data_IF_769844101203
#
_entry.id   IF_769844101203
#
_cell.length_a   1.000
_cell.length_b   1.000
_cell.length_c   1.000
_cell.angle_alpha   90.00
_cell.angle_beta   90.00
_cell.angle_gamma   90.00
#
_symmetry.space_group_name_H-M   'P 1'
#
loop_
_entity.id
_entity.type
_entity.pdbx_description
1 polymer ?
#
# COMPACT_ATOMS: atom_id res chain seq x y z
N UNK A 1 4.14 24.40 38.43
CA UNK A 1 4.05 22.77 38.11
C UNK A 1 2.36 22.23 37.96
N UNK A 2 1.97 21.34 37.26
CA UNK A 2 0.69 21.21 36.64
C UNK A 2 -0.05 21.64 35.92
N UNK A 3 0.26 21.65 34.49
CA UNK A 3 -0.53 21.52 33.24
C UNK A 3 -0.06 20.46 32.63
N UNK A 4 -0.47 19.00 32.61
CA UNK A 4 0.00 18.04 31.85
C UNK A 4 -1.44 16.95 31.79
N UNK A 5 -2.40 17.43 31.88
CA UNK A 5 -3.69 16.38 31.65
C UNK A 5 -4.79 16.09 30.86
N UNK A 6 -4.56 17.27 29.93
CA UNK A 6 -5.71 17.06 28.81
C UNK A 6 -5.75 16.88 27.93
N UNK A 7 -4.34 16.47 27.22
CA UNK A 7 -3.81 16.32 26.26
C UNK A 7 -3.59 14.97 25.52
N UNK A 8 -3.97 13.72 26.38
CA UNK A 8 -3.60 12.70 25.84
C UNK A 8 -5.00 11.76 24.91
N UNK A 9 -6.03 12.53 25.07
CA UNK A 9 -6.96 11.83 24.71
C UNK A 9 -7.41 11.89 23.02
N UNK A 10 -7.05 13.36 22.70
CA UNK A 10 -7.50 13.69 21.29
C UNK A 10 -6.46 12.88 20.24
N UNK A 11 -5.15 12.58 21.36
CA UNK A 11 -4.06 12.48 20.28
C UNK A 11 -4.18 10.84 20.33
N UNK A 12 -4.68 10.24 21.17
CA UNK A 12 -4.92 8.46 20.73
C UNK A 12 -6.29 8.59 19.72
N UNK A 13 -7.10 9.53 19.77
CA UNK A 13 -8.22 9.12 18.98
C UNK A 13 -7.95 9.64 17.44
N UNK A 14 -6.82 10.65 17.14
CA UNK A 14 -6.45 10.79 15.99
C UNK A 14 -5.79 9.47 15.33
N UNK A 15 -4.89 8.80 15.99
CA UNK A 15 -4.01 7.98 15.61
C UNK A 15 -4.94 6.83 15.12
N UNK A 16 -6.37 6.78 16.15
CA UNK A 16 -7.23 5.27 16.05
C UNK A 16 -7.51 5.18 14.69
N UNK A 17 -8.28 6.81 14.46
CA UNK A 17 -9.12 7.18 13.34
C UNK A 17 -8.11 7.29 11.81
N UNK A 18 -7.31 7.47 11.72
CA UNK A 18 -6.38 7.37 10.23
C UNK A 18 -5.88 6.03 10.43
N UNK A 19 -5.54 5.12 10.97
CA UNK A 19 -4.99 3.74 10.93
C UNK A 19 -5.77 3.18 11.13
N UNK A 20 -6.98 3.02 12.05
CA UNK A 20 -8.10 2.38 11.94
C UNK A 20 -9.48 2.15 10.72
N UNK A 21 -9.40 3.39 10.25
CA UNK A 21 -9.73 3.00 8.90
C UNK A 21 -9.19 2.79 7.64
N UNK A 22 -7.86 3.29 7.36
CA UNK A 22 -6.81 2.46 6.81
C UNK A 22 -6.83 1.09 6.58
N UNK A 23 -6.33 0.54 7.73
CA UNK A 23 -6.88 -1.14 7.92
C UNK A 23 -7.71 -1.71 8.04
N UNK A 24 -9.23 -1.25 8.77
CA UNK A 24 -10.23 -2.00 8.83
C UNK A 24 -10.59 -1.82 7.41
N UNK A 25 -10.59 -0.60 6.55
CA UNK A 25 -11.01 -0.85 5.26
C UNK A 25 -10.23 -1.79 4.45
N UNK A 26 -9.03 -1.53 4.48
CA UNK A 26 -8.33 -3.01 3.66
C UNK A 26 -8.62 -4.29 3.79
N UNK A 27 -8.97 -4.53 5.19
CA UNK A 27 -9.22 -5.65 5.66
C UNK A 27 -10.63 -6.02 5.20
N UNK A 28 -11.75 -5.11 5.21
CA UNK A 28 -12.91 -5.55 5.06
C UNK A 28 -12.99 -5.84 3.60
N UNK A 29 -12.20 -4.69 3.06
CA UNK A 29 -12.40 -5.22 1.50
C UNK A 29 -11.98 -6.31 0.88
N UNK A 30 -10.74 -6.50 1.36
CA UNK A 30 -9.94 -8.16 1.50
C UNK A 30 -11.06 -9.27 1.31
N UNK A 31 -11.44 -9.07 2.86
CA UNK A 31 -12.41 -10.16 3.59
C UNK A 31 -13.81 -10.07 2.74
N UNK A 32 -14.30 -8.82 2.55
CA UNK A 32 -15.82 -9.04 1.85
C UNK A 32 -15.59 -9.22 0.40
N UNK A 33 -14.00 -9.56 -0.26
CA UNK A 33 -14.15 -9.43 -2.02
C UNK A 33 -13.89 -10.96 -1.67
N UNK A 34 -12.90 -11.62 -1.02
CA UNK A 34 -12.90 -12.97 -0.96
C UNK A 34 -13.82 -13.73 -0.93
N UNK A 35 -14.68 -13.48 0.59
CA UNK A 35 -16.11 -14.49 0.11
C UNK A 35 -17.12 -14.18 -0.99
N UNK A 36 -16.65 -13.25 -1.61
CA UNK A 36 -17.96 -12.83 -3.11
C UNK A 36 -17.17 -13.77 -4.26
N UNK A 37 -15.92 -13.82 -4.61
CA UNK A 37 -14.79 -14.84 -4.99
C UNK A 37 -14.60 -16.09 -4.78
N UNK A 38 -15.36 -16.88 -3.78
CA UNK A 38 -14.70 -18.14 -3.22
C UNK A 38 -15.02 -18.88 -3.91
N UNK A 39 -14.36 -20.00 -4.64
CA UNK A 39 -14.08 -21.07 -5.85
C UNK A 39 -15.44 -21.87 -4.53
N UNK A 40 -16.13 -22.11 -5.63
CA UNK A 40 -17.36 -23.40 -5.00
C UNK A 40 -16.51 -24.83 -5.36
N UNK A 41 -16.35 -25.37 -4.46
CA UNK A 41 -15.39 -26.97 -4.45
C UNK A 41 -16.00 -27.84 -5.47
N UNK A 42 -15.51 -27.96 -6.39
CA UNK A 42 -15.57 -29.28 -7.46
C UNK A 42 -15.02 -30.39 -6.94
N UNK A 43 -15.94 -31.35 -6.58
CA UNK A 43 -16.04 -32.96 -6.19
C UNK A 43 -14.61 -33.38 -7.06
N UNK A 44 -13.55 -33.47 -6.41
CA UNK A 44 -12.51 -34.61 -6.71
C UNK A 44 -11.48 -33.53 -6.93
N UNK A 45 -11.52 -32.02 -6.98
CA UNK A 45 -10.60 -30.95 -6.63
C UNK A 45 -10.31 -31.11 -5.67
N UNK A 46 -9.01 -31.27 -5.38
CA UNK A 46 -8.50 -30.30 -3.52
C UNK A 46 -7.94 -29.19 -3.84
N UNK A 47 -9.27 -28.44 -3.21
CA UNK A 47 -9.27 -26.97 -3.09
C UNK A 47 -8.37 -26.84 -1.44
N UNK A 48 -7.76 -25.57 -1.39
CA UNK A 48 -7.04 -25.10 -0.10
C UNK A 48 -7.96 -24.68 1.00
N UNK A 49 -7.38 -25.31 2.30
CA UNK A 49 -8.45 -25.22 3.76
C UNK A 49 -8.50 -23.61 3.77
N UNK A 50 -9.71 -23.45 4.44
CA UNK A 50 -10.27 -21.94 4.50
C UNK A 50 -8.95 -21.16 5.10
N UNK A 51 -7.75 -21.54 6.12
CA UNK A 51 -7.05 -21.03 6.56
C UNK A 51 -5.81 -20.36 5.09
N UNK A 52 -5.80 -21.49 4.43
CA UNK A 52 -4.83 -20.86 3.10
C UNK A 52 -5.65 -19.76 2.52
N UNK A 53 -7.05 -20.13 2.19
CA UNK A 53 -7.92 -19.27 1.47
C UNK A 53 -7.97 -17.43 1.78
N UNK A 54 -8.26 -17.54 3.02
CA UNK A 54 -8.57 -16.36 3.87
C UNK A 54 -7.43 -15.51 4.18
N UNK A 55 -6.14 -16.36 4.65
CA UNK A 55 -5.45 -15.43 5.53
C UNK A 55 -4.53 -15.47 4.27
N UNK A 56 -4.13 -15.92 3.05
CA UNK A 56 -3.50 -15.06 2.31
C UNK A 56 -3.59 -14.18 1.47
N UNK A 57 -4.45 -13.68 1.37
CA UNK A 57 -5.25 -12.03 1.00
C UNK A 57 -5.20 -11.30 2.22
N UNK A 58 -5.12 -11.77 3.42
CA UNK A 58 -5.04 -11.16 4.62
C UNK A 58 -3.63 -10.41 4.68
N UNK A 59 -3.14 -11.59 4.89
CA UNK A 59 -1.56 -11.28 4.76
C UNK A 59 -0.93 -10.60 3.73
N UNK A 60 -1.34 -10.61 2.41
CA UNK A 60 -1.19 -9.86 1.22
C UNK A 60 -1.72 -8.64 1.72
N UNK A 61 -2.20 -8.35 2.08
CA UNK A 61 -3.20 -6.88 2.39
C UNK A 61 -1.85 -6.17 3.29
N UNK A 62 -1.71 -6.76 4.54
CA UNK A 62 -0.85 -6.34 6.05
C UNK A 62 0.66 -6.03 5.19
N UNK A 63 1.50 -6.97 4.01
CA UNK A 63 2.47 -6.71 3.59
C UNK A 63 2.33 -5.54 2.99
N UNK A 64 1.48 -4.93 2.29
CA UNK A 64 1.09 -3.90 1.18
C UNK A 64 1.25 -2.71 2.69
N UNK A 65 0.21 -3.01 3.19
CA UNK A 65 0.49 -1.87 4.26
C UNK A 65 1.58 -1.31 4.82
N UNK A 66 2.66 -2.74 5.71
CA UNK A 66 4.15 -2.57 5.94
C UNK A 66 5.21 -1.41 4.95
N UNK A 67 4.96 -1.89 3.91
CA UNK A 67 5.86 -1.39 2.36
C UNK A 67 5.19 -0.16 2.41
N UNK A 68 3.67 0.26 2.18
CA UNK A 68 3.51 1.61 1.87
C UNK A 68 3.97 2.43 3.32
N UNK A 69 3.64 1.73 4.47
CA UNK A 69 4.21 2.70 6.10
C UNK A 69 6.09 2.98 5.30
N UNK A 70 6.68 2.09 4.68
CA UNK A 70 8.29 2.08 4.81
C UNK A 70 8.45 2.93 3.67
N UNK A 71 7.56 3.20 2.97
CA UNK A 71 7.82 3.78 2.12
C UNK A 71 7.83 5.66 2.22
N UNK A 72 6.30 5.27 2.71
CA UNK A 72 6.10 7.02 3.32
C UNK A 72 6.86 7.41 4.87
N UNK A 73 7.49 6.80 5.37
CA UNK A 73 8.31 7.01 6.49
C UNK A 73 9.60 7.58 5.55
N UNK A 74 10.29 6.79 4.80
CA UNK A 74 11.32 7.12 3.72
C UNK A 74 11.29 8.51 3.09
N UNK A 75 10.28 8.85 2.74
CA UNK A 75 10.12 10.20 1.81
C UNK A 75 10.04 11.23 2.90
N UNK A 76 9.59 10.86 4.04
CA UNK A 76 9.66 12.03 5.19
C UNK A 76 10.63 12.95 5.52
N UNK A 77 11.86 12.40 5.64
CA UNK A 77 12.88 13.26 5.65
C UNK A 77 13.20 14.34 4.83
N UNK A 78 13.28 14.00 3.14
CA UNK A 78 12.87 14.73 1.70
C UNK A 78 12.03 15.63 2.06
N UNK A 79 10.69 15.48 2.53
CA UNK A 79 9.60 16.42 2.88
C UNK A 79 10.09 17.40 3.97
N UNK A 80 9.98 17.20 5.13
CA UNK A 80 10.08 17.67 5.89
C UNK A 80 11.20 19.09 5.31
N UNK A 81 12.08 18.83 4.84
CA UNK A 81 13.80 19.50 4.40
C UNK A 81 14.89 19.32 5.67
N UNK A 82 15.80 20.13 4.92
CA UNK A 82 16.97 20.19 6.13
C UNK A 82 17.30 21.31 6.97
N UNK A 83 16.26 23.09 6.54
CA UNK A 83 15.96 23.60 6.56
C UNK A 83 16.41 24.18 8.00
N UNK A 84 15.79 23.89 8.94
CA UNK A 84 15.19 23.08 10.58
C UNK A 84 15.47 22.43 11.26
N UNK A 85 16.46 21.63 11.50
CA UNK A 85 17.07 20.57 12.58
C UNK A 85 16.26 20.67 13.71
N UNK A 86 16.13 21.56 14.37
CA UNK A 86 15.92 21.48 15.89
C UNK A 86 14.22 20.94 15.74
N UNK A 87 13.29 21.40 14.36
CA UNK A 87 11.98 21.33 14.35
C UNK A 87 11.72 19.87 13.84
N UNK A 88 12.21 19.76 13.31
CA UNK A 88 12.46 18.40 12.54
C UNK A 88 12.93 17.12 13.09
N UNK A 89 14.14 17.20 13.69
CA UNK A 89 14.57 15.84 14.43
C UNK A 89 13.28 15.72 15.56
N UNK A 90 12.69 16.05 16.32
CA UNK A 90 11.93 15.28 16.93
C UNK A 90 11.12 14.30 16.18
N UNK A 91 10.56 14.50 15.18
CA UNK A 91 9.71 13.76 14.13
C UNK A 91 10.60 12.87 13.73
N UNK A 92 11.90 13.01 13.34
CA UNK A 92 12.64 11.65 12.85
C UNK A 92 13.02 11.28 13.74
N UNK A 93 13.04 11.19 14.96
CA UNK A 93 13.36 10.11 16.19
C UNK A 93 12.34 9.37 16.65
N UNK A 94 11.09 9.67 15.87
CA UNK A 94 10.12 9.10 16.08
C UNK A 94 10.07 8.04 14.81
N UNK A 95 10.20 8.82 13.37
CA UNK A 95 9.88 8.26 12.10
C UNK A 95 11.11 6.93 11.52
N UNK A 96 12.20 7.35 12.41
CA UNK A 96 13.24 6.13 11.80
C UNK A 96 13.01 4.91 13.09
N UNK A 97 12.86 4.86 13.70
CA UNK A 97 12.72 3.66 14.76
C UNK A 97 11.38 2.69 13.79
N UNK A 98 10.24 3.12 13.80
CA UNK A 98 9.21 3.28 13.40
C UNK A 98 9.40 2.54 11.90
N UNK A 99 10.81 3.19 10.78
CA UNK A 99 10.45 2.43 9.77
C UNK A 99 11.51 1.05 9.87
N UNK A 100 12.26 1.02 10.44
CA UNK A 100 12.81 -0.16 10.73
C UNK A 100 11.90 -1.16 11.25
N UNK A 101 10.88 -0.88 12.07
CA UNK A 101 10.07 -1.82 12.10
C UNK A 101 9.18 -2.53 11.47
N UNK A 102 8.35 -1.29 10.50
CA UNK A 102 7.62 -1.96 9.75
C UNK A 102 8.42 -2.65 8.30
N UNK A 103 10.17 -2.16 8.19
CA UNK A 103 10.58 -2.81 7.52
C UNK A 103 10.81 -4.30 7.36
N UNK A 104 11.30 -4.83 8.95
CA UNK A 104 11.24 -5.92 9.58
C UNK A 104 9.80 -6.90 9.46
N UNK A 105 8.35 -6.11 9.58
CA UNK A 105 6.93 -6.30 9.58
C UNK A 105 6.96 -6.93 7.99
N UNK A 106 7.59 -6.04 7.31
CA UNK A 106 7.48 -6.48 5.51
C UNK A 106 8.50 -7.30 5.26
N UNK A 107 9.38 -7.45 5.36
CA UNK A 107 10.37 -8.61 5.56
C UNK A 107 9.68 -9.96 5.93
N UNK A 108 9.48 -10.42 7.04
CA UNK A 108 8.75 -11.74 7.81
C UNK A 108 7.17 -11.70 7.03
N UNK A 109 6.31 -10.80 6.76
CA UNK A 109 5.16 -11.06 5.82
C UNK A 109 5.61 -11.41 4.71
N UNK A 110 6.61 -10.97 3.86
CA UNK A 110 7.47 -11.28 2.84
C UNK A 110 7.32 -12.51 2.53
N UNK A 111 7.96 -13.81 3.89
CA UNK A 111 8.10 -14.91 3.50
C UNK A 111 7.09 -15.80 3.96
N UNK A 112 6.11 -15.43 4.98
CA UNK A 112 4.53 -15.85 5.41
C UNK A 112 4.08 -15.88 3.83
N UNK A 113 3.81 -15.05 3.01
CA UNK A 113 3.13 -14.84 2.24
C UNK A 113 3.89 -16.31 1.06
N UNK A 114 4.91 -16.01 1.21
CA UNK A 114 5.63 -17.39 0.67
C UNK A 114 5.46 -18.80 0.69
N UNK A 115 4.98 -18.92 2.35
CA UNK A 115 4.39 -20.26 3.13
C UNK A 115 3.49 -20.47 2.49
N UNK A 116 2.26 -19.23 3.10
CA UNK A 116 0.94 -19.48 2.22
C UNK A 116 0.67 -19.55 0.84
N UNK A 117 1.45 -19.23 -0.19
CA UNK A 117 1.27 -19.33 -1.57
C UNK A 117 1.82 -20.95 -1.79
N UNK A 118 2.93 -21.44 -1.25
CA UNK A 118 3.20 -22.70 -1.13
C UNK A 118 2.30 -23.81 -1.11
N UNK A 119 1.82 -23.41 0.66
CA UNK A 119 0.40 -24.22 0.90
C UNK A 119 -0.77 -24.08 -0.46
N UNK A 120 -0.92 -23.05 -1.32
CA UNK A 120 -2.25 -23.00 -1.72
C UNK A 120 -1.95 -23.72 -3.03
N UNK A 121 -0.66 -23.71 -3.45
CA UNK A 121 -0.39 -24.84 -4.41
C UNK A 121 0.08 -26.28 -4.14
N UNK A 122 -0.01 -26.71 -2.63
CA UNK A 122 -0.31 -28.00 -2.77
C UNK A 122 -1.21 -28.33 -1.60
N UNK A 123 -2.78 -28.43 -1.76
CA UNK A 123 -3.95 -28.96 -1.15
C UNK A 123 -4.16 -29.86 0.14
N UNK A 124 -4.03 -29.36 0.81
CA UNK A 124 -3.48 -30.68 2.20
C UNK A 124 -1.75 -31.31 2.55
N UNK A 125 -1.44 -30.32 2.30
CA UNK A 125 -0.43 -30.74 2.76
C UNK A 125 0.40 -29.66 3.49
N UNK A 126 0.97 -29.85 4.53
CA UNK A 126 2.24 -28.89 5.54
C UNK A 126 3.06 -28.08 4.47
N UNK A 127 3.42 -27.16 4.52
CA UNK A 127 4.83 -27.00 3.30
C UNK A 127 5.77 -26.76 4.06
N UNK A 128 7.10 -27.89 3.41
CA UNK A 128 8.46 -28.32 3.82
C UNK A 128 9.36 -27.75 3.47
N UNK A 129 10.39 -27.35 4.07
CA UNK A 129 11.00 -26.07 3.60
C UNK A 129 11.61 -26.32 2.07
N UNK A 130 11.72 -27.85 1.50
CA UNK A 130 12.04 -28.55 0.05
C UNK A 130 10.61 -27.51 -0.38
N UNK A 131 9.77 -27.74 -0.13
CA UNK A 131 8.40 -27.33 -0.75
C UNK A 131 8.61 -25.80 -1.39
N UNK A 132 9.13 -25.41 -0.41
CA UNK A 132 8.87 -23.41 -0.45
C UNK A 132 10.19 -23.39 -1.23
N UNK A 133 11.58 -24.05 -1.10
CA UNK A 133 12.91 -23.94 -2.08
C UNK A 133 12.69 -24.05 -3.34
N UNK A 134 11.70 -25.24 -3.96
CA UNK A 134 10.77 -25.51 -5.21
C UNK A 134 10.10 -24.68 -5.49
N UNK A 135 9.29 -23.87 -4.94
CA UNK A 135 8.26 -22.78 -4.78
C UNK A 135 8.99 -21.45 -5.80
N UNK A 136 9.84 -20.91 -4.46
CA UNK A 136 10.69 -19.79 -4.71
C UNK A 136 11.61 -20.02 -5.92
N UNK A 137 12.07 -21.20 -6.56
CA UNK A 137 13.00 -21.53 -7.62
C UNK A 137 12.37 -21.70 -9.14
N UNK A 138 10.94 -22.36 -8.89
CA UNK A 138 10.12 -22.11 -9.99
C UNK A 138 9.17 -21.43 -10.56
N UNK A 139 8.88 -20.59 -9.47
CA UNK A 139 7.63 -19.49 -9.97
C UNK A 139 8.10 -18.29 -10.08
N UNK A 140 8.17 -17.17 -10.76
CA UNK A 140 8.81 -15.99 -10.56
C UNK A 140 7.73 -15.36 -8.93
N UNK A 141 6.50 -15.80 -9.05
CA UNK A 141 5.91 -15.17 -7.86
C UNK A 141 7.06 -15.55 -6.33
N UNK A 142 7.68 -16.34 -6.35
CA UNK A 142 8.34 -16.77 -5.09
C UNK A 142 9.41 -16.62 -5.15
N UNK A 143 10.28 -15.65 -6.63
CA UNK A 143 11.54 -14.95 -6.48
C UNK A 143 11.44 -13.53 -6.26
N UNK A 144 10.18 -12.90 -6.88
CA UNK A 144 9.82 -11.56 -6.65
C UNK A 144 10.09 -11.42 -5.08
N UNK A 145 8.37 -12.66 -4.69
CA UNK A 145 8.58 -12.04 -3.14
C UNK A 145 9.58 -12.06 -2.26
N UNK A 146 10.97 -13.13 -2.50
CA UNK A 146 12.11 -13.15 -1.75
C UNK A 146 12.59 -12.24 -2.02
N UNK A 147 12.29 -11.80 -3.40
CA UNK A 147 13.79 -10.32 -3.45
C UNK A 147 12.81 -9.23 -3.00
N UNK A 148 11.62 -9.24 -2.61
CA UNK A 148 11.08 -7.68 -2.14
C UNK A 148 10.93 -8.40 -0.41
N UNK A 149 11.20 -9.26 0.28
CA UNK A 149 12.29 -9.54 1.55
C UNK A 149 13.12 -9.42 1.99
N UNK A 150 14.23 -9.58 0.96
CA UNK A 150 15.88 -8.97 0.74
C UNK A 150 15.61 -7.57 1.05
N UNK A 151 15.01 -6.69 0.31
CA UNK A 151 14.90 -4.94 -0.31
C UNK A 151 14.21 -4.48 1.33
N UNK A 152 13.42 -5.26 1.64
CA UNK A 152 12.56 -5.00 3.09
C UNK A 152 13.64 -5.37 4.66
N UNK A 153 14.85 -6.06 4.62
CA UNK A 153 15.91 -6.58 4.99
C UNK A 153 17.11 -5.71 5.25
N UNK A 154 17.33 -5.10 3.55
CA UNK A 154 18.52 -4.26 3.35
C UNK A 154 17.80 -2.62 3.75
N UNK A 155 16.94 -2.70 3.46
CA UNK A 155 16.12 -1.41 4.44
C UNK A 155 16.22 -1.53 5.54
N UNK A 156 15.76 -2.21 6.44
CA UNK A 156 16.03 -2.75 7.96
C UNK A 156 17.15 -2.33 8.54
N UNK A 157 17.93 -2.90 7.77
CA UNK A 157 19.56 -2.60 8.27
C UNK A 157 20.20 -0.92 8.00
N UNK A 158 19.77 -0.63 6.88
CA UNK A 158 20.53 0.93 6.58
C UNK A 158 19.67 1.79 7.62
N UNK A 159 18.10 1.37 7.51
CA UNK A 159 17.68 1.96 8.63
C UNK A 159 18.22 2.37 10.19
N UNK A 160 18.57 0.95 10.82
CA UNK A 160 19.11 0.63 12.20
C UNK A 160 20.06 1.54 11.89
N UNK A 161 20.98 2.31 10.89
CA UNK A 161 21.93 3.12 11.49
C UNK A 161 21.72 4.30 10.70
N UNK A 162 20.40 4.52 10.28
CA UNK A 162 19.93 5.88 9.96
C UNK A 162 19.13 6.04 11.86
N UNK A 163 19.07 4.82 12.83
CA UNK A 163 18.26 5.38 14.18
C UNK A 163 19.87 5.67 14.47
N UNK A 164 21.00 5.69 14.59
CA UNK A 164 22.34 5.57 15.09
C UNK A 164 22.75 6.84 14.73
N UNK A 165 22.76 7.15 13.71
CA UNK A 165 23.81 7.98 12.95
C UNK A 165 23.14 9.36 12.44
N UNK A 166 21.43 9.29 12.42
CA UNK A 166 20.56 10.45 11.89
C UNK A 166 20.49 10.69 10.39
N UNK A 167 20.70 11.53 9.57
CA UNK A 167 20.53 11.83 8.33
C UNK A 167 22.12 11.59 7.82
N UNK A 168 23.01 11.49 8.46
CA UNK A 168 24.28 11.45 7.64
C UNK A 168 24.01 9.98 7.31
N UNK A 169 23.08 9.03 6.76
CA UNK A 169 22.46 7.87 6.59
C UNK A 169 21.21 8.80 5.34
N UNK A 170 22.37 8.43 3.87
CA UNK A 170 21.14 9.28 2.74
C UNK A 170 19.71 8.89 2.99
N UNK A 171 18.78 9.97 2.75
CA UNK A 171 17.49 9.45 2.54
C UNK A 171 17.22 8.70 1.39
N UNK A 172 17.93 9.52 0.15
CA UNK A 172 17.66 8.72 -1.02
C UNK A 172 17.80 7.31 -1.39
N UNK A 173 19.16 6.75 -0.40
CA UNK A 173 19.62 4.91 -0.51
C UNK A 173 18.00 4.43 0.19
N UNK A 174 17.68 4.66 1.34
CA UNK A 174 16.63 4.63 1.55
C UNK A 174 15.13 4.39 1.09
N UNK A 175 14.89 5.67 -0.02
CA UNK A 175 14.21 6.05 -0.54
C UNK A 175 14.02 4.94 -2.08
N UNK A 176 15.53 4.96 -2.35
CA UNK A 176 15.62 3.91 -3.50
C UNK A 176 15.41 2.28 -3.42
N UNK A 177 15.92 1.87 -2.02
CA UNK A 177 15.63 0.58 -1.48
C UNK A 177 14.41 -0.11 -0.78
N UNK A 178 13.50 0.87 -1.10
CA UNK A 178 12.02 1.09 -0.46
C UNK A 178 11.42 0.63 -1.81
N UNK A 179 11.46 1.30 -2.73
CA UNK A 179 11.04 0.90 -4.28
C UNK A 179 11.40 -0.21 -4.71
N UNK A 180 12.27 -0.03 -4.77
CA UNK A 180 12.99 -1.53 -5.71
C UNK A 180 12.69 -2.99 -4.89
N UNK A 181 12.29 -2.52 -3.39
CA UNK A 181 11.54 -3.84 -2.85
C UNK A 181 9.77 -3.94 -3.46
N UNK A 182 9.27 -2.64 -3.95
CA UNK A 182 7.79 -2.97 -4.52
C UNK A 182 7.79 -3.67 -5.78
N UNK A 183 9.09 -3.34 -6.70
CA UNK A 183 9.20 -3.81 -8.23
C UNK A 183 8.76 -5.38 -8.13
N UNK A 184 9.14 -6.31 -7.69
CA UNK A 184 9.17 -7.69 -8.15
C UNK A 184 6.98 -7.72 -7.59
N UNK A 185 6.18 -7.18 -7.17
CA UNK A 185 5.24 -7.06 -6.32
C UNK A 185 4.49 -8.14 -8.13
N UNK A 186 4.48 -6.69 -8.93
CA UNK A 186 3.79 -7.31 -10.22
C UNK A 186 3.52 -7.95 -11.30
N UNK A 187 5.03 -8.26 -11.25
CA UNK A 187 6.11 -8.87 -11.80
C UNK A 187 5.39 -10.72 -12.34
N UNK A 188 4.13 -10.60 -11.86
CA UNK A 188 3.97 -12.19 -11.09
C UNK A 188 2.83 -12.76 -11.92
N UNK A 189 2.49 -12.17 -13.18
CA UNK A 189 1.21 -12.98 -13.83
C UNK A 189 1.72 -13.56 -14.82
N UNK A 190 1.29 -14.63 -15.47
CA UNK A 190 1.76 -14.82 -16.70
C UNK A 190 1.04 -13.86 -18.41
N UNK A 191 2.28 -12.69 -18.04
CA UNK A 191 1.73 -11.76 -19.78
C UNK A 191 2.40 -12.14 -20.24
N UNK A 192 1.65 -12.76 -21.18
CA UNK A 192 1.10 -12.86 -22.95
C UNK A 192 2.64 -12.46 -23.17
N UNK A 193 3.11 -12.91 -24.32
CA UNK A 193 3.63 -13.21 -25.30
C UNK A 193 3.71 -12.22 -26.29
N UNK A 194 3.49 -10.92 -26.12
CA UNK A 194 3.22 -9.77 -26.67
C UNK A 194 3.77 -8.47 -26.69
N UNK A 195 3.94 -7.69 -27.48
CA UNK A 195 4.31 -6.19 -27.65
C UNK A 195 3.74 -5.60 -26.09
N UNK A 196 2.59 -6.32 -25.59
CA UNK A 196 2.47 -5.06 -24.30
C UNK A 196 3.20 -5.48 -23.64
N UNK A 197 3.71 -6.26 -23.39
CA UNK A 197 4.05 -6.85 -21.88
C UNK A 197 5.21 -5.65 -21.09
N UNK A 198 6.01 -5.41 -21.40
CA UNK A 198 6.82 -4.09 -20.79
C UNK A 198 6.41 -3.10 -21.00
N UNK A 199 5.04 -2.36 -21.43
CA UNK A 199 4.27 -1.03 -21.35
C UNK A 199 3.21 -1.39 -20.34
N UNK A 200 2.92 -2.55 -19.77
CA UNK A 200 1.92 -2.78 -18.73
C UNK A 200 2.82 -3.49 -17.68
N UNK A 201 3.54 -3.46 -17.67
CA UNK A 201 4.49 -3.86 -16.53
C UNK A 201 5.30 -2.70 -15.95
N UNK A 202 5.85 -1.87 -16.62
CA UNK A 202 6.02 -0.08 -16.36
C UNK A 202 5.11 0.49 -15.78
N UNK A 203 3.49 0.27 -16.23
CA UNK A 203 2.46 1.01 -15.66
C UNK A 203 2.18 0.44 -14.51
N UNK A 204 1.99 -0.67 -14.04
CA UNK A 204 1.79 -1.37 -13.27
C UNK A 204 3.10 -0.69 -11.78
N UNK A 205 4.45 -0.98 -12.49
CA UNK A 205 5.03 -0.24 -11.38
C UNK A 205 4.94 0.81 -10.94
N UNK A 206 4.90 1.96 -12.19
CA UNK A 206 4.32 3.41 -11.41
C UNK A 206 3.05 3.52 -10.85
N UNK A 207 2.41 2.76 -10.82
CA UNK A 207 0.87 2.26 -9.96
C UNK A 207 1.01 2.04 -8.60
N UNK A 208 1.89 0.99 -8.40
CA UNK A 208 2.39 0.51 -7.09
C UNK A 208 2.79 1.72 -6.58
N UNK A 209 4.48 2.32 -6.86
CA UNK A 209 5.02 3.05 -6.55
C UNK A 209 4.46 4.51 -6.26
N UNK A 210 3.47 4.87 -7.77
CA UNK A 210 2.34 6.40 -6.66
C UNK A 210 1.80 6.16 -5.72
N UNK A 211 1.24 4.67 -5.46
CA UNK A 211 -0.07 4.68 -4.25
C UNK A 211 0.42 4.53 -3.40
N UNK A 212 1.49 3.88 -3.21
CA UNK A 212 2.78 3.74 -2.19
C UNK A 212 3.14 4.77 -1.42
N UNK A 213 3.63 6.15 -1.97
CA UNK A 213 4.24 7.37 -2.39
C UNK A 213 3.04 8.21 -1.53
N UNK A 214 2.26 7.76 -2.37
CA UNK A 214 0.70 8.86 -1.55
C UNK A 214 -0.10 8.79 -0.79
N UNK A 215 -0.39 7.47 -0.66
CA UNK A 215 -1.17 6.81 0.97
C UNK A 215 -0.04 6.83 1.96
N UNK A 216 1.34 6.41 1.63
CA UNK A 216 2.58 6.17 2.90
C UNK A 216 2.91 7.56 3.42
N UNK A 217 3.15 8.63 2.43
CA UNK A 217 3.09 10.07 2.58
C UNK A 217 2.58 10.62 3.30
N UNK A 218 0.98 10.53 2.54
CA UNK A 218 -0.38 11.50 3.74
C UNK A 218 -0.95 10.66 4.97
N UNK A 219 -0.44 9.09 4.97
CA UNK A 219 -0.76 8.76 6.44
C UNK A 219 0.42 9.33 7.07
N UNK A 220 1.41 9.49 6.92
CA UNK A 220 2.85 9.60 7.95
C UNK A 220 2.79 10.98 8.50
N UNK A 221 2.47 11.83 7.38
CA UNK A 221 2.65 13.48 7.76
C UNK A 221 1.52 13.37 8.44
N UNK A 222 -0.10 12.47 8.30
CA UNK A 222 -1.01 13.08 8.94
C UNK A 222 -0.73 12.62 10.73
N UNK A 223 -0.12 11.38 10.92
CA UNK A 223 0.22 10.97 12.16
C UNK A 223 1.62 11.38 12.92
N UNK A 224 2.42 11.77 12.13
CA UNK A 224 3.75 12.54 12.74
C UNK A 224 3.75 14.24 12.59
N UNK A 225 3.57 14.52 12.03
CA UNK A 225 3.49 16.36 11.68
C UNK A 225 2.21 17.07 11.66
N UNK A 226 1.16 15.95 11.45
CA UNK A 226 -0.26 17.13 11.89
C UNK A 226 -0.48 18.15 12.56
N UNK A 227 -0.23 17.80 14.31
CA UNK A 227 -0.48 18.14 15.27
C UNK A 227 0.70 19.88 15.19
N UNK A 228 2.14 19.65 14.87
CA UNK A 228 2.67 20.83 14.83
C UNK A 228 2.25 22.22 13.34
N UNK A 229 1.34 22.78 13.90
CA UNK A 229 0.67 23.49 12.59
C UNK A 229 1.45 23.87 12.08
N UNK A 230 2.84 24.62 12.49
CA UNK A 230 3.79 25.32 11.97
C UNK A 230 4.52 24.61 10.51
N UNK A 231 5.14 23.11 11.49
CA UNK A 231 5.78 22.50 10.76
C UNK A 231 4.47 21.87 9.08
N UNK A 232 3.43 21.54 9.59
CA UNK A 232 2.21 21.06 8.88
C UNK A 232 2.09 22.25 7.43
N UNK A 233 2.13 23.92 8.18
CA UNK A 233 2.05 24.51 6.70
C UNK A 233 3.31 24.48 6.05
N UNK A 234 4.34 24.26 6.55
CA UNK A 234 5.71 23.94 5.87
C UNK A 234 5.33 22.46 4.95
N UNK A 235 5.25 21.54 5.50
CA UNK A 235 5.49 20.41 4.77
C UNK A 235 4.01 19.82 3.88
N UNK A 236 3.09 20.95 3.89
CA UNK A 236 2.01 19.60 3.26
C UNK A 236 2.05 20.37 2.20
N UNK A 237 2.05 21.98 1.28
CA UNK A 237 2.10 22.11 0.50
C UNK A 237 3.40 21.20 -0.92
N UNK A 238 4.54 21.13 -0.56
CA UNK A 238 5.42 20.27 -0.79
C UNK A 238 5.15 18.55 -1.25
N UNK A 239 4.41 18.15 0.12
CA UNK A 239 3.35 16.89 -0.29
C UNK A 239 2.50 16.71 -0.88
N UNK A 240 1.65 17.77 -1.11
CA UNK A 240 0.33 18.43 -1.98
C UNK A 240 0.77 17.87 -3.71
N UNK A 241 2.27 18.48 -3.94
CA UNK A 241 2.50 18.91 -4.87
C UNK A 241 2.82 17.14 -5.88
N UNK A 242 3.66 15.84 -4.79
CA UNK A 242 4.03 14.86 -5.44
C UNK A 242 2.30 13.83 -5.14
N UNK A 243 1.71 14.77 -4.06
CA UNK A 243 -0.02 13.98 -3.87
C UNK A 243 -0.55 13.79 -5.37
N UNK A 244 -0.48 14.87 -5.62
CA UNK A 244 -0.87 15.26 -7.15
C UNK A 244 -0.38 14.75 -8.40
N UNK A 245 0.93 14.49 -8.61
CA UNK A 245 1.74 13.66 -9.46
C UNK A 245 1.58 12.33 -9.02
N UNK A 246 1.42 11.64 -7.84
CA UNK A 246 0.74 10.40 -7.90
C UNK A 246 -0.51 9.90 -8.18
N UNK A 247 -1.61 10.99 -7.87
CA UNK A 247 -2.77 10.91 -8.19
C UNK A 247 -3.14 10.44 -9.88
N UNK A 248 -2.20 11.65 -10.39
CA UNK A 248 -2.30 11.59 -11.98
C UNK A 248 -1.90 10.07 -12.44
N UNK A 249 -0.57 9.79 -11.76
CA UNK A 249 0.13 8.29 -12.37
C UNK A 249 -0.62 7.57 -12.33
N UNK A 250 -1.46 7.04 -10.86
CA UNK A 250 -1.99 6.11 -10.65
C UNK A 250 -3.39 6.19 -11.20
N UNK A 251 -3.93 7.12 -11.64
CA UNK A 251 -5.37 7.39 -12.33
C UNK A 251 -4.84 6.55 -13.47
N UNK A 252 -4.00 7.49 -14.46
CA UNK A 252 -3.48 7.10 -15.58
C UNK A 252 -3.39 5.55 -16.19
N UNK A 253 -2.02 4.92 -14.94
CA UNK A 253 -1.76 3.83 -14.99
C UNK A 253 -3.22 2.67 -14.87
N UNK A 254 -3.91 2.88 -13.87
CA UNK A 254 -5.64 2.63 -13.74
C UNK A 254 -5.93 2.11 -14.40
N UNK A 255 -5.89 3.61 -15.42
CA UNK A 255 -7.08 3.48 -16.55
C UNK A 255 -6.21 2.52 -17.39
N UNK A 256 -5.07 2.83 -17.88
CA UNK A 256 -4.22 1.85 -18.86
C UNK A 256 -4.42 0.47 -18.00
N UNK A 257 -4.79 -0.01 -17.13
CA UNK A 257 -4.75 -1.43 -16.69
C UNK A 257 -5.55 -2.15 -17.12
N UNK A 258 -6.84 -1.07 -16.52
CA UNK A 258 -8.13 -1.54 -16.66
C UNK A 258 -9.04 -1.64 -18.53
N UNK A 259 -8.85 -0.77 -19.11
CA UNK A 259 -8.87 -0.89 -20.03
C UNK A 259 -8.02 -2.05 -20.93
N UNK A 260 -6.98 -2.25 -20.52
CA UNK A 260 -6.25 -3.39 -21.31
C UNK A 260 -7.01 -4.87 -20.89
N UNK A 261 -6.99 -4.92 -19.39
CA UNK A 261 -7.89 -5.79 -18.66
C UNK A 261 -9.55 -6.39 -19.57
N UNK A 262 -10.19 -4.94 -20.22
CA UNK A 262 -11.23 -4.82 -20.63
C UNK A 262 -11.26 -5.51 -22.32
N UNK A 263 -10.13 -5.01 -22.85
CA UNK A 263 -10.10 -5.46 -24.40
C UNK A 263 -9.35 -6.67 -24.47
N UNK A 264 -8.63 -7.64 -23.71
CA UNK A 264 -7.57 -8.36 -23.68
C UNK A 264 -8.64 -9.77 -23.04
N UNK A 265 -10.09 -9.49 -22.84
CA UNK A 265 -10.90 -10.62 -22.51
C UNK A 265 -11.35 -11.24 -23.78
N UNK A 266 -11.44 -11.93 -24.07
CA UNK A 266 -12.18 -12.58 -25.49
C UNK A 266 -13.61 -13.30 -24.94
N UNK A 267 -14.83 -12.29 -25.92
CA UNK A 267 -16.35 -12.61 -25.42
C UNK A 267 -17.18 -12.42 -24.35
N UNK A 268 -16.52 -10.90 -24.15
CA UNK A 268 -17.48 -10.18 -23.34
C UNK A 268 -17.96 -9.03 -24.23
N UNK A 269 -19.57 -9.40 -24.18
CA UNK A 269 -20.34 -8.22 -24.71
C UNK A 269 -20.69 -7.60 -23.67
N UNK A 270 -20.74 -6.61 -23.98
CA UNK A 270 -21.18 -5.04 -22.99
C UNK A 270 -22.78 -4.97 -23.40
N UNK A 271 -23.62 -4.84 -22.09
CA UNK A 271 -23.20 -4.60 -20.92
C UNK A 271 -23.26 -5.45 -19.38
N UNK A 272 -23.89 -6.67 -19.66
CA UNK A 272 -24.08 -7.83 -19.29
C UNK A 272 -22.92 -8.65 -18.53
N UNK A 273 -22.15 -8.68 -19.39
CA UNK A 273 -20.52 -8.77 -18.17
C UNK A 273 -20.14 -8.40 -17.98
N UNK A 274 -20.44 -6.94 -17.38
CA UNK A 274 -19.52 -6.47 -16.18
C UNK A 274 -20.33 -6.32 -14.93
N UNK A 275 -22.11 -6.65 -14.92
CA UNK A 275 -22.73 -6.64 -14.30
C UNK A 275 -23.19 -7.93 -13.87
N UNK A 276 -22.45 -8.93 -14.02
CA UNK A 276 -23.37 -10.38 -14.11
C UNK A 276 -21.92 -11.12 -13.17
N UNK A 277 -20.68 -11.00 -13.31
CA UNK A 277 -19.56 -11.48 -12.95
C UNK A 277 -19.12 -10.72 -11.54
N UNK A 278 -18.23 -11.68 -10.55
CA UNK A 278 -17.96 -11.21 -9.31
C UNK A 278 -16.29 -10.61 -10.10
N UNK A 279 -15.78 -10.63 -10.75
CA UNK A 279 -14.58 -9.83 -11.40
C UNK A 279 -15.02 -8.63 -11.98
N UNK A 280 -16.20 -8.90 -12.47
CA UNK A 280 -16.21 -7.40 -12.86
C UNK A 280 -16.99 -6.04 -11.76
N UNK A 281 -17.60 -6.49 -11.00
CA UNK A 281 -18.25 -6.12 -9.25
C UNK A 281 -16.96 -5.26 -8.91
N UNK A 282 -15.73 -6.28 -8.71
CA UNK A 282 -14.50 -5.80 -7.95
C UNK A 282 -13.61 -4.54 -8.49
N UNK A 283 -13.80 -4.79 -9.82
CA UNK A 283 -13.32 -4.20 -11.09
C UNK A 283 -13.82 -2.49 -10.90
N UNK A 284 -15.09 -2.52 -10.68
CA UNK A 284 -15.75 -1.26 -10.73
C UNK A 284 -15.97 -0.66 -9.35
N UNK A 285 -16.01 -1.28 -8.34
CA UNK A 285 -15.62 -1.24 -7.08
C UNK A 285 -14.28 -0.41 -7.03
N UNK A 286 -13.19 -1.15 -7.58
CA UNK A 286 -11.84 -0.48 -7.51
C UNK A 286 -12.00 0.51 -8.18
N UNK A 287 -12.78 1.35 -9.35
CA UNK A 287 -12.89 2.39 -10.17
C UNK A 287 -13.79 3.51 -9.53
N UNK A 288 -14.29 2.68 -8.97
CA UNK A 288 -15.45 3.90 -7.76
C UNK A 288 -14.54 4.46 -6.62
N UNK A 289 -13.46 3.56 -6.21
CA UNK A 289 -12.81 4.51 -4.83
C UNK A 289 -11.96 5.51 -6.04
N UNK A 290 -11.10 4.80 -6.86
CA UNK A 290 -10.52 5.93 -7.40
C UNK A 290 -11.19 7.72 -7.74
N UNK A 291 -12.32 7.36 -8.40
CA UNK A 291 -13.77 8.31 -8.47
C UNK A 291 -14.17 9.10 -7.17
N UNK A 292 -13.57 8.40 -5.92
CA UNK A 292 -14.13 9.00 -4.92
C UNK A 292 -12.77 10.04 -4.13
N UNK A 293 -11.65 9.59 -4.84
CA UNK A 293 -10.46 9.63 -3.92
C UNK A 293 -10.22 11.35 -4.71
N UNK A 294 -10.33 11.63 -6.08
CA UNK A 294 -10.02 12.33 -6.66
C UNK A 294 -10.89 13.98 -6.29
N UNK A 295 -12.33 13.88 -5.63
CA UNK A 295 -12.60 14.79 -5.15
C UNK A 295 -11.83 15.48 -3.47
N UNK A 296 -11.90 14.19 -2.86
CA UNK A 296 -11.09 14.79 -1.82
C UNK A 296 -9.71 15.27 -1.57
N UNK A 297 -9.14 14.45 -2.78
CA UNK A 297 -7.79 15.05 -3.18
C UNK A 297 -7.55 16.76 -3.50
N UNK A 298 -8.97 16.68 -4.12
CA UNK A 298 -9.38 18.41 -5.42
C UNK A 298 -9.34 19.39 -3.29
N UNK A 299 -10.62 18.71 -2.47
CA UNK A 299 -11.04 19.56 -1.48
C UNK A 299 -10.03 20.01 -0.63
N UNK A 300 -8.84 18.88 0.04
CA UNK A 300 -7.68 19.20 0.39
C UNK A 300 -6.52 20.08 -0.39
N UNK A 301 -6.13 19.98 -1.55
CA UNK A 301 -5.45 21.06 -2.27
C UNK A 301 -5.89 22.23 -2.34
N UNK A 302 -7.47 22.16 -2.54
CA UNK A 302 -8.31 23.85 -2.93
C UNK A 302 -8.76 24.43 -1.82
N UNK A 303 -9.57 23.68 -0.95
CA UNK A 303 -9.95 24.46 0.19
C UNK A 303 -9.61 24.55 1.71
N UNK A 304 -8.39 23.19 1.87
CA UNK A 304 -8.11 23.22 3.28
C UNK A 304 -6.49 23.55 3.09
N UNK A 305 -6.01 23.32 2.03
CA UNK A 305 -4.64 23.48 2.09
C UNK A 305 -3.92 25.37 2.23
N UNK A 306 -5.06 26.15 1.40
CA UNK A 306 -4.93 27.89 1.94
C UNK A 306 -4.92 28.20 3.80
N UNK A 307 -5.97 27.35 4.15
CA UNK A 307 -6.15 27.68 5.39
C UNK A 307 -4.75 27.02 6.35
N UNK A 308 -4.60 26.05 5.97
CA UNK A 308 -3.31 25.29 6.70
C UNK A 308 -2.30 26.39 6.75
N UNK A 309 -1.73 26.48 5.09
CA UNK A 309 -1.11 27.45 4.79
C UNK A 309 -0.95 29.02 5.86
N UNK A 310 -2.41 29.25 5.97
CA UNK A 310 -2.55 30.20 6.89
C UNK A 310 -2.60 30.10 8.49
N UNK A 311 -1.86 29.29 8.71
CA UNK A 311 -2.08 28.13 9.86
C UNK A 311 -3.27 28.27 10.88
N UNK A 312 -4.31 28.23 10.12
CA UNK A 312 -5.90 27.97 10.57
C UNK A 312 -6.00 26.71 11.28
N UNK A 313 -6.64 26.53 12.06
CA UNK A 313 -7.22 25.29 12.66
C UNK A 313 -8.30 24.85 11.26
N UNK A 314 -7.95 23.32 10.72
CA UNK A 314 -8.96 22.38 9.84
C UNK A 314 -9.49 21.12 10.09
N UNK A 315 -10.41 20.63 9.69
CA UNK A 315 -10.69 19.29 9.77
C UNK A 315 -9.57 18.59 8.89
N UNK A 316 -8.42 18.44 8.11
CA UNK A 316 -7.89 18.49 7.65
C UNK A 316 -7.54 16.90 7.61
N UNK A 317 -7.55 16.49 8.81
CA UNK A 317 -6.76 15.05 9.38
C UNK A 317 -8.14 14.35 9.45
N UNK A 318 -9.68 14.53 9.27
CA UNK A 318 -10.83 14.04 9.12
C UNK A 318 -11.21 13.57 7.79
N UNK A 319 -10.49 14.51 7.11
CA UNK A 319 -10.47 14.17 5.38
C UNK A 319 -9.34 12.95 5.32
N UNK A 320 -8.23 13.86 5.62
CA UNK A 320 -6.95 12.72 5.28
C UNK A 320 -7.54 11.14 5.50
N UNK A 321 -8.62 11.36 7.22
CA UNK A 321 -8.92 9.66 7.25
C UNK A 321 -9.91 8.68 6.55
N UNK A 322 -10.60 10.00 5.79
CA UNK A 322 -11.77 9.31 4.95
C UNK A 322 -10.70 8.90 4.02
N UNK A 323 -9.90 9.79 3.28
CA UNK A 323 -9.46 9.52 1.89
C UNK A 323 -8.40 8.26 1.99
N UNK A 324 -7.32 8.12 3.23
CA UNK A 324 -7.20 6.65 3.69
C UNK A 324 -7.84 5.63 3.81
N UNK A 325 -9.33 5.82 4.48
CA UNK A 325 -10.32 4.84 4.53
C UNK A 325 -10.39 3.94 2.61
N UNK A 326 -10.66 4.88 1.80
CA UNK A 326 -10.86 4.71 0.64
C UNK A 326 -9.39 4.20 -0.26
N UNK A 327 -8.00 4.41 0.06
CA UNK A 327 -7.24 3.79 -0.19
C UNK A 327 -7.23 2.50 0.33
N UNK A 328 -7.71 2.80 1.72
CA UNK A 328 -7.54 0.94 2.43
C UNK A 328 -8.69 0.52 1.41
N UNK A 329 -9.84 0.09 1.52
CA UNK A 329 -10.35 -0.49 0.65
C UNK A 329 -9.94 -0.46 -1.44
N UNK A 330 -9.02 0.01 -1.60
CA UNK A 330 -8.88 -0.01 -2.80
C UNK A 330 -7.39 -1.03 -2.84
N UNK A 331 -6.60 -1.00 -1.53
CA UNK A 331 -6.00 -1.86 -1.77
C UNK A 331 -6.31 -3.06 -0.99
N UNK A 332 -7.34 -3.26 -0.28
CA UNK A 332 -8.41 -4.47 0.17
C UNK A 332 -8.73 -5.44 -1.63
N UNK A 333 -9.44 -4.26 -2.53
CA UNK A 333 -9.92 -4.57 -3.43
C UNK A 333 -8.99 -5.52 -4.54
N UNK A 334 -7.78 -4.33 -4.69
CA UNK A 334 -6.68 -4.63 -5.14
C UNK A 334 -5.80 -5.84 -5.03
N UNK A 335 -5.95 -6.32 -3.76
CA UNK A 335 -5.32 -7.99 -3.47
C UNK A 335 -6.15 -8.82 -3.98
N UNK A 336 -7.38 -9.08 -3.44
CA UNK A 336 -8.63 -9.91 -3.70
C UNK A 336 -8.71 -10.16 -5.37
N UNK A 337 -8.36 -8.99 -6.14
CA UNK A 337 -8.43 -9.37 -7.50
C UNK A 337 -7.52 -9.69 -8.50
N UNK A 338 -6.46 -10.33 -7.54
CA UNK A 338 -5.44 -10.86 -7.58
C UNK A 338 -5.19 -12.24 -8.07
N UNK A 339 -6.29 -12.54 -6.99
CA UNK A 339 -6.87 -13.86 -6.55
C UNK A 339 -7.67 -14.25 -6.90
N UNK A 340 -8.60 -13.34 -7.76
CA UNK A 340 -10.06 -14.11 -8.28
C UNK A 340 -9.58 -14.48 -9.38
N UNK A 341 -9.97 -15.73 -9.75
CA UNK A 341 -10.57 -16.37 -11.06
C UNK A 341 -11.51 -15.29 -12.34
N UNK A 342 -10.62 -15.38 -13.18
CA UNK A 342 -11.72 -14.52 -14.39
C UNK A 342 -12.67 -15.77 -14.73
N UNK A 343 -13.68 -16.11 -14.10
CA UNK A 343 -14.72 -17.18 -14.14
C UNK A 343 -15.95 -16.56 -14.68
#
# INVERSE_FOLDING_TARGET
MTATLERAPEAVSVRRLLIGGFVSGALLAVLAATTMTAEKAVPGIAVPGPLVEYGLPVLRVLLDLAAVAVVGLSLLPRILGFDDPERTEPVMRRARPAAVTFAWAWAVLALVVIVFQTAQLNPGTVPTPALIAQYVSRFGNGQGMLFSAACALAYAGIGLLAVRFGEKVPAELRIVVAFFGLLPIPVTGHAVNSVWHDPIMISMELHVMGSAAWTGGLLVIMLLVARDRELLAAVLPRFSRLATLALALVSLSGLVTGLASMALTPGVELPGALLNRDYGLLLLAKAGCVALLIPFAAHIRFRLLPRIAARQGTAVVAWAAAELTVMGLAYGFAVALTTASIS
#
